data_IF_695256895652
#
_entry.id   IF_695256895652
#
_cell.length_a   1.000
_cell.length_b   1.000
_cell.length_c   1.000
_cell.angle_alpha   90.00
_cell.angle_beta   90.00
_cell.angle_gamma   90.00
#
_symmetry.space_group_name_H-M   'P 1'
#
loop_
_entity.id
_entity.type
_entity.pdbx_description
1 polymer ?
#
# COMPACT_ATOMS: atom_id res chain seq x y z
N UNK A 1 0.90 -21.02 24.60
CA UNK A 1 1.72 -22.43 24.11
C UNK A 1 2.20 -21.36 23.15
N UNK A 2 3.96 -21.34 23.48
CA UNK A 2 4.84 -20.75 22.38
C UNK A 2 4.20 -21.01 20.93
N UNK A 3 4.16 -20.29 19.98
CA UNK A 3 3.89 -20.80 18.57
C UNK A 3 5.01 -21.75 18.04
N UNK A 4 5.20 -22.48 17.41
CA UNK A 4 5.98 -22.74 16.57
C UNK A 4 6.63 -21.72 15.82
N UNK A 5 8.37 -22.12 16.04
CA UNK A 5 8.61 -20.56 14.81
C UNK A 5 8.50 -20.92 13.49
N UNK A 6 7.34 -19.53 13.24
CA UNK A 6 7.57 -19.64 11.37
C UNK A 6 8.34 -18.83 10.53
N UNK A 7 9.21 -19.77 9.52
CA UNK A 7 9.95 -18.98 8.49
C UNK A 7 8.76 -18.31 7.37
N UNK A 8 8.79 -16.66 7.55
CA UNK A 8 7.89 -16.44 6.31
C UNK A 8 8.92 -15.71 5.44
N UNK A 9 8.31 -15.69 4.26
CA UNK A 9 9.44 -15.56 2.69
C UNK A 9 9.40 -14.16 2.72
N UNK A 10 8.07 -13.21 3.51
CA UNK A 10 8.17 -11.83 3.38
C UNK A 10 7.91 -11.53 4.79
N UNK A 11 7.97 -10.32 5.64
CA UNK A 11 7.53 -10.37 6.66
C UNK A 11 6.99 -8.60 6.38
N UNK A 12 5.98 -8.23 6.64
CA UNK A 12 5.77 -6.60 6.53
C UNK A 12 5.30 -5.96 7.67
N UNK A 13 5.75 -5.07 8.48
CA UNK A 13 5.21 -4.57 9.65
C UNK A 13 5.40 -3.03 9.48
N UNK A 14 3.69 -2.36 9.39
CA UNK A 14 3.76 -1.32 9.17
C UNK A 14 3.81 0.04 10.65
N UNK A 15 4.40 0.77 10.88
CA UNK A 15 4.40 1.71 11.66
C UNK A 15 3.50 2.52 11.29
N UNK A 16 2.44 3.07 12.42
CA UNK A 16 1.70 4.16 12.28
C UNK A 16 2.19 5.32 13.08
N UNK A 17 3.55 6.03 12.82
CA UNK A 17 4.68 6.60 13.52
C UNK A 17 4.25 7.90 13.66
N UNK A 18 3.48 8.52 12.45
CA UNK A 18 3.54 9.91 12.22
C UNK A 18 2.13 9.98 11.37
N UNK A 19 1.20 11.15 11.77
CA UNK A 19 0.42 11.61 10.21
C UNK A 19 0.45 13.14 10.00
N UNK A 20 1.97 14.08 10.42
CA UNK A 20 2.02 15.18 10.26
C UNK A 20 1.84 15.25 8.98
N UNK A 21 0.96 16.51 8.17
CA UNK A 21 1.18 16.62 6.47
C UNK A 21 0.70 18.14 6.40
N UNK A 22 1.02 18.35 5.50
CA UNK A 22 0.68 19.91 4.99
C UNK A 22 -0.38 19.77 3.62
N UNK A 23 -0.47 18.85 3.24
CA UNK A 23 -1.03 18.08 2.18
C UNK A 23 -2.68 17.76 2.08
N UNK A 24 -3.09 18.02 1.33
CA UNK A 24 -4.91 17.90 1.28
C UNK A 24 -5.45 16.81 0.48
N UNK A 25 -5.32 15.86 0.04
CA UNK A 25 -5.72 15.02 -0.69
C UNK A 25 -6.89 14.56 -0.37
N UNK A 26 -8.13 14.51 -1.57
CA UNK A 26 -9.87 13.93 -1.13
C UNK A 26 -9.82 12.96 -0.35
N UNK A 27 -8.89 11.87 -0.35
CA UNK A 27 -9.11 10.57 0.44
C UNK A 27 -8.78 10.03 1.11
N UNK A 28 -8.15 11.23 2.05
CA UNK A 28 -6.64 11.19 3.01
C UNK A 28 -7.40 10.43 4.33
N UNK A 29 -6.44 9.13 4.80
CA UNK A 29 -6.62 8.42 6.29
C UNK A 29 -6.42 9.26 7.48
N UNK A 30 -5.90 10.51 7.24
CA UNK A 30 -5.22 11.15 8.26
C UNK A 30 -6.54 12.39 9.03
N UNK A 31 -7.16 12.37 9.67
CA UNK A 31 -7.78 13.50 10.24
C UNK A 31 -7.24 14.69 10.54
N UNK A 32 -7.96 15.83 11.10
CA UNK A 32 -7.09 17.05 10.55
C UNK A 32 -6.39 17.45 12.01
N UNK A 33 -6.99 16.52 12.95
CA UNK A 33 -5.67 16.69 14.26
C UNK A 33 -4.34 15.96 14.02
N UNK A 34 -4.88 15.03 13.18
CA UNK A 34 -3.05 13.95 13.12
C UNK A 34 -2.26 14.53 12.35
N UNK A 35 -3.31 15.48 11.42
CA UNK A 35 -1.77 15.94 10.13
C UNK A 35 -1.66 17.54 10.60
N UNK A 36 -2.31 18.09 12.28
CA UNK A 36 -1.45 19.07 12.50
C UNK A 36 -0.53 18.81 14.20
N UNK A 37 -0.35 17.53 13.77
CA UNK A 37 0.36 17.09 14.49
C UNK A 37 1.96 17.08 14.65
N UNK A 38 2.32 17.47 15.46
CA UNK A 38 3.68 18.17 15.45
C UNK A 38 4.82 16.66 15.66
N UNK A 39 4.36 16.06 16.79
CA UNK A 39 4.78 14.74 17.42
C UNK A 39 4.98 13.32 17.00
N UNK A 40 5.10 12.87 16.40
CA UNK A 40 4.86 11.10 16.07
C UNK A 40 4.05 10.68 17.46
N UNK A 41 3.15 9.40 17.01
CA UNK A 41 1.84 8.62 17.65
C UNK A 41 2.40 7.98 18.39
N UNK A 42 3.70 7.41 17.87
CA UNK A 42 4.84 6.22 18.66
C UNK A 42 5.97 6.94 19.05
N UNK A 43 6.89 6.57 19.78
CA UNK A 43 8.10 6.29 20.42
C UNK A 43 9.03 5.15 20.45
N UNK A 44 10.33 5.18 20.25
CA UNK A 44 10.71 4.14 19.93
C UNK A 44 10.80 2.91 21.06
N UNK A 45 10.33 3.13 22.32
CA UNK A 45 10.20 1.91 23.19
C UNK A 45 8.98 1.65 23.46
N UNK A 46 7.71 1.75 22.37
CA UNK A 46 6.30 1.29 22.21
C UNK A 46 6.84 0.44 20.83
N UNK A 47 7.75 1.26 20.17
CA UNK A 47 8.05 0.17 19.02
C UNK A 47 8.52 -1.10 19.19
N UNK A 48 9.89 -1.03 20.04
CA UNK A 48 10.61 -2.22 20.98
C UNK A 48 9.37 -3.08 21.45
N UNK A 49 8.63 -2.56 21.85
CA UNK A 49 7.41 -3.44 22.76
C UNK A 49 6.56 -3.71 21.36
N UNK A 50 6.29 -3.46 20.87
CA UNK A 50 5.29 -4.24 19.52
C UNK A 50 6.47 -5.08 18.99
N UNK A 51 7.44 -4.52 19.01
CA UNK A 51 8.05 -6.07 17.58
C UNK A 51 8.38 -7.26 18.80
N UNK A 52 8.54 -6.43 20.20
CA UNK A 52 8.92 -8.17 20.95
C UNK A 52 7.54 -8.82 21.19
N UNK A 53 6.32 -8.09 21.34
CA UNK A 53 4.80 -9.06 21.33
C UNK A 53 4.64 -9.87 19.85
N UNK A 54 4.97 -8.90 18.52
CA UNK A 54 5.06 -9.52 17.02
C UNK A 54 5.98 -10.55 17.44
N UNK A 55 7.58 -11.08 17.76
CA UNK A 55 8.05 -12.46 18.21
C UNK A 55 7.44 -13.31 18.87
N UNK A 56 6.55 -12.83 19.99
CA UNK A 56 5.68 -13.92 21.29
C UNK A 56 4.57 -14.08 19.81
N UNK A 57 4.35 -13.62 19.00
CA UNK A 57 3.16 -14.61 17.88
C UNK A 57 3.85 -15.24 16.91
N UNK A 58 5.24 -15.59 17.46
CA UNK A 58 5.96 -16.50 16.30
C UNK A 58 6.43 -15.39 14.99
N UNK A 59 6.21 -14.67 14.77
CA UNK A 59 6.83 -14.05 13.73
C UNK A 59 8.67 -13.28 14.25
N UNK A 60 9.55 -14.37 13.84
CA UNK A 60 11.08 -14.29 14.88
C UNK A 60 11.68 -14.31 13.07
N UNK A 61 11.60 -14.94 11.96
CA UNK A 61 12.27 -15.16 11.05
C UNK A 61 11.58 -14.67 9.78
N UNK A 62 12.24 -14.11 8.83
CA UNK A 62 11.58 -13.98 7.63
C UNK A 62 13.33 -13.65 6.59
N UNK A 63 12.94 -14.03 4.99
CA UNK A 63 13.83 -13.62 4.25
C UNK A 63 14.03 -12.14 4.08
N UNK A 64 12.89 -11.65 3.85
CA UNK A 64 12.54 -10.62 3.30
C UNK A 64 12.12 -9.62 4.81
N UNK A 65 12.23 -8.41 5.47
CA UNK A 65 11.85 -7.31 6.01
C UNK A 65 11.49 -6.34 5.65
N UNK A 66 10.27 -6.00 5.39
CA UNK A 66 10.12 -4.17 5.28
C UNK A 66 9.15 -4.12 6.48
N UNK A 67 9.99 -2.64 6.91
CA UNK A 67 9.24 -1.47 7.96
C UNK A 67 9.05 -0.64 7.30
N UNK A 68 7.45 -0.02 7.15
CA UNK A 68 7.03 0.97 6.24
C UNK A 68 6.94 1.89 8.03
N UNK A 69 7.42 3.40 7.73
CA UNK A 69 7.06 4.08 8.68
C UNK A 69 6.27 5.22 8.44
N UNK A 70 5.32 5.45 9.39
CA UNK A 70 4.56 6.71 9.00
C UNK A 70 3.51 6.70 7.97
N UNK A 71 2.46 7.89 8.17
CA UNK A 71 1.79 8.07 7.28
C UNK A 71 1.90 9.51 6.23
N UNK A 72 1.77 10.09 7.26
CA UNK A 72 1.83 11.46 6.62
C UNK A 72 2.76 12.27 5.94
N UNK A 73 3.75 13.57 6.18
CA UNK A 73 5.17 13.80 5.43
C UNK A 73 6.04 13.55 7.05
N UNK A 74 6.65 12.34 6.91
CA UNK A 74 7.76 11.83 8.01
C UNK A 74 9.07 13.32 7.49
N UNK A 75 9.23 13.81 6.59
CA UNK A 75 10.40 14.73 6.16
C UNK A 75 9.78 16.07 6.92
N UNK A 76 8.84 16.60 7.07
CA UNK A 76 8.21 17.31 7.72
C UNK A 76 7.68 17.29 9.57
N UNK A 77 8.76 16.16 9.97
CA UNK A 77 8.87 16.05 11.27
C UNK A 77 10.35 16.90 12.01
N UNK A 78 10.48 17.03 12.93
CA UNK A 78 11.28 17.81 13.28
C UNK A 78 12.69 17.13 13.56
N UNK A 79 13.73 17.60 13.93
CA UNK A 79 15.09 16.79 14.04
C UNK A 79 15.79 15.42 14.65
N UNK A 80 14.56 15.39 15.44
CA UNK A 80 15.26 13.79 16.61
C UNK A 80 14.52 12.60 15.23
N UNK A 81 14.23 13.18 14.57
CA UNK A 81 13.31 11.54 13.70
C UNK A 81 14.31 10.76 12.87
N UNK A 82 15.64 11.44 12.58
CA UNK A 82 16.31 10.54 12.01
C UNK A 82 17.33 9.49 13.08
N UNK A 83 17.48 10.27 14.35
CA UNK A 83 17.50 9.09 15.50
C UNK A 83 17.00 7.91 15.84
N UNK A 84 15.33 8.44 16.05
CA UNK A 84 14.17 7.83 16.19
C UNK A 84 14.08 6.88 15.00
N UNK A 85 14.53 7.07 13.84
CA UNK A 85 14.28 5.77 12.88
C UNK A 85 15.07 4.89 12.69
N UNK A 86 16.51 5.49 13.28
CA UNK A 86 17.64 4.48 13.55
C UNK A 86 17.49 3.51 15.01
N UNK A 87 16.89 3.94 15.75
CA UNK A 87 16.66 3.48 17.03
C UNK A 87 15.37 2.27 16.62
N UNK A 88 14.37 2.41 15.71
CA UNK A 88 13.85 1.82 15.30
C UNK A 88 13.96 0.31 14.33
N UNK A 89 15.13 0.66 13.55
CA UNK A 89 15.69 -0.17 12.73
C UNK A 89 16.60 -1.07 13.69
N UNK A 90 17.27 -0.21 14.56
CA UNK A 90 18.72 -1.07 15.64
C UNK A 90 17.37 -2.17 16.15
N UNK A 91 16.12 -1.52 16.93
CA UNK A 91 15.07 -2.85 17.64
C UNK A 91 14.35 -3.74 16.49
N UNK A 92 14.11 -3.61 15.17
CA UNK A 92 14.42 -4.68 14.44
C UNK A 92 15.29 -5.38 14.17
N UNK A 93 16.55 -5.11 13.85
CA UNK A 93 17.37 -5.90 13.83
C UNK A 93 18.05 -6.50 15.12
N UNK A 94 17.63 -6.58 16.02
CA UNK A 94 17.70 -7.17 17.24
C UNK A 94 16.34 -7.79 17.21
N UNK A 95 15.25 -7.74 17.05
CA UNK A 95 13.69 -8.00 17.28
C UNK A 95 13.59 -9.61 16.35
N UNK A 96 14.30 -9.11 14.84
CA UNK A 96 13.63 -10.09 13.95
C UNK A 96 15.31 -10.50 13.03
N UNK A 97 14.83 -11.86 12.86
CA UNK A 97 16.69 -12.71 12.25
C UNK A 97 15.52 -12.02 10.55
N UNK A 98 16.79 -11.84 9.40
CA UNK A 98 16.27 -11.42 8.57
C UNK A 98 17.46 -11.45 7.61
N UNK A 99 17.19 -12.04 5.71
CA UNK A 99 18.23 -11.75 5.27
C UNK A 99 18.58 -10.30 4.59
N UNK A 100 17.06 -10.02 3.90
CA UNK A 100 17.46 -8.35 3.71
C UNK A 100 16.58 -7.84 3.59
N UNK A 101 16.77 -6.08 4.38
CA UNK A 101 15.58 -5.23 5.48
C UNK A 101 15.48 -4.30 4.19
N UNK A 102 14.31 -3.89 4.33
CA UNK A 102 13.99 -2.61 4.28
C UNK A 102 13.46 -1.77 4.79
N UNK A 103 13.25 -0.28 4.89
CA UNK A 103 12.70 0.27 6.00
C UNK A 103 12.15 1.44 4.82
N UNK A 104 10.79 1.32 4.71
CA UNK A 104 9.73 2.53 3.79
C UNK A 104 9.18 4.02 4.38
N UNK A 105 9.53 4.90 3.99
CA UNK A 105 9.10 6.02 5.07
C UNK A 105 8.03 6.57 4.41
N UNK A 106 7.35 7.06 4.94
CA UNK A 106 5.97 7.62 3.89
C UNK A 106 6.77 9.09 3.93
N UNK A 107 6.45 9.77 3.35
CA UNK A 107 6.42 11.26 3.03
C UNK A 107 5.32 11.83 1.74
N UNK A 108 4.96 12.90 2.00
CA UNK A 108 4.15 13.28 0.80
C UNK A 108 5.01 14.46 0.22
N UNK A 109 6.13 15.13 0.42
CA UNK A 109 7.17 15.99 0.05
C UNK A 109 6.72 17.30 0.16
N UNK A 110 5.33 17.40 0.76
CA UNK A 110 4.81 18.94 0.65
C UNK A 110 5.11 19.33 2.18
N UNK A 111 6.19 20.85 1.56
CA UNK A 111 6.93 21.78 2.67
C UNK A 111 7.53 22.59 1.64
N UNK A 112 9.16 23.03 2.21
CA UNK A 112 10.05 23.54 1.72
C UNK A 112 11.13 22.58 1.41
N UNK A 113 11.21 22.51 -0.30
CA UNK A 113 12.10 21.28 -1.02
C UNK A 113 13.35 20.59 -0.65
N UNK A 114 14.31 22.27 -0.32
CA UNK A 114 15.68 22.33 0.20
C UNK A 114 15.78 21.55 1.38
N UNK A 115 14.66 21.66 2.97
CA UNK A 115 14.73 21.30 3.81
C UNK A 115 14.46 19.59 4.13
N UNK A 116 13.46 19.15 3.04
CA UNK A 116 13.16 17.50 2.75
C UNK A 116 14.31 16.74 2.58
N UNK A 117 14.87 17.36 1.07
CA UNK A 117 15.94 17.21 0.69
C UNK A 117 17.20 16.59 1.88
N UNK A 118 17.45 17.85 2.47
CA UNK A 118 18.40 17.72 3.33
C UNK A 118 18.23 16.72 4.50
N UNK A 119 17.02 16.41 5.00
CA UNK A 119 16.27 15.74 5.89
C UNK A 119 16.63 14.10 5.12
N UNK A 120 15.93 13.69 3.76
CA UNK A 120 15.85 12.45 3.70
C UNK A 120 17.63 11.95 3.53
N UNK A 121 18.63 13.15 2.60
CA UNK A 121 20.31 13.10 2.79
C UNK A 121 20.53 12.37 3.98
N UNK A 122 20.30 12.57 5.14
CA UNK A 122 20.56 12.61 6.36
C UNK A 122 20.34 11.42 7.11
N UNK A 123 18.92 11.23 6.33
CA UNK A 123 18.16 9.70 6.63
C UNK A 123 19.28 9.01 6.00
N UNK A 124 19.27 8.69 5.16
CA UNK A 124 19.82 7.83 4.12
C UNK A 124 21.48 7.73 4.45
N UNK A 125 22.07 8.80 4.56
CA UNK A 125 23.05 8.45 5.29
C UNK A 125 23.60 7.95 6.61
N UNK A 126 22.90 7.97 8.06
CA UNK A 126 22.50 8.00 8.97
C UNK A 126 22.31 6.00 8.74
N UNK A 127 21.38 5.69 8.11
CA UNK A 127 21.18 3.88 7.84
C UNK A 127 22.42 3.65 7.22
N UNK A 128 23.10 3.91 6.09
CA UNK A 128 24.31 3.33 5.57
C UNK A 128 25.75 3.33 6.66
N UNK A 129 26.06 4.49 7.48
CA UNK A 129 26.58 4.63 8.95
C UNK A 129 26.26 3.31 10.20
N UNK A 130 24.80 3.23 9.80
CA UNK A 130 24.51 2.34 10.96
C UNK A 130 24.43 0.77 10.74
N UNK A 131 24.64 0.38 9.76
CA UNK A 131 24.71 -0.88 9.70
C UNK A 131 24.02 -2.05 9.81
N UNK A 132 22.56 -1.60 9.72
CA UNK A 132 21.25 -2.45 10.69
C UNK A 132 20.44 -3.37 9.63
N UNK A 133 21.40 -3.55 8.38
CA UNK A 133 21.07 -4.43 7.40
C UNK A 133 19.27 -4.25 6.77
N UNK A 134 19.31 -3.00 7.30
CA UNK A 134 18.03 -2.86 6.28
C UNK A 134 18.43 -1.09 5.64
N UNK A 135 17.82 -0.98 4.09
CA UNK A 135 18.24 0.04 3.32
C UNK A 135 16.70 0.80 3.58
N UNK A 136 17.15 2.09 3.56
CA UNK A 136 15.97 3.09 3.59
C UNK A 136 15.36 4.09 2.44
N UNK A 137 14.37 3.83 1.89
CA UNK A 137 13.26 4.03 1.02
C UNK A 137 12.48 5.10 1.12
N UNK A 138 11.94 5.77 0.65
CA UNK A 138 10.91 6.84 0.44
C UNK A 138 9.93 6.29 0.01
N UNK A 139 9.03 6.13 0.26
CA UNK A 139 7.27 6.03 -0.20
C UNK A 139 6.90 7.42 -0.27
N UNK A 140 7.14 7.66 -1.89
CA UNK A 140 6.85 9.28 -2.23
C UNK A 140 5.61 9.17 -2.18
N UNK A 141 3.94 9.81 -1.39
CA UNK A 141 2.69 9.79 -1.95
C UNK A 141 2.08 11.09 -2.38
N UNK A 142 1.69 10.85 -3.42
CA UNK A 142 1.54 11.78 -4.70
C UNK A 142 -0.22 11.84 -4.24
N UNK A 143 -0.91 13.15 -4.80
CA UNK A 143 -2.23 13.37 -5.18
C UNK A 143 -2.43 13.41 -6.67
N UNK A 144 -2.91 12.18 -7.01
CA UNK A 144 -2.85 11.91 -8.55
C UNK A 144 -3.55 12.65 -9.44
N UNK A 145 -4.73 13.54 -8.92
CA UNK A 145 -5.34 14.65 -9.42
C UNK A 145 -5.22 15.80 -9.51
N UNK A 146 -4.03 16.13 -8.93
CA UNK A 146 -3.47 17.18 -8.74
C UNK A 146 -2.54 17.83 -10.10
N UNK A 147 -3.35 18.85 -11.01
CA UNK A 147 -2.86 18.63 -12.49
C UNK A 147 -1.72 20.15 -12.02
N UNK A 148 -1.08 20.42 -11.63
CA UNK A 148 -0.11 21.73 -10.79
C UNK A 148 1.05 21.45 -11.64
N UNK A 149 1.64 22.33 -12.19
CA UNK A 149 2.98 21.78 -12.96
C UNK A 149 4.22 22.01 -11.86
N UNK A 150 3.39 22.89 -11.31
CA UNK A 150 4.57 23.20 -10.32
C UNK A 150 4.65 22.56 -8.73
N UNK A 151 3.83 21.41 -8.96
CA UNK A 151 3.42 19.97 -7.90
C UNK A 151 3.84 19.50 -8.46
N UNK A 152 4.28 18.74 -9.46
CA UNK A 152 4.26 17.99 -10.12
C UNK A 152 6.12 17.97 -9.92
N UNK A 153 6.49 19.28 -10.46
CA UNK A 153 8.04 19.71 -10.69
C UNK A 153 8.25 19.84 -9.56
N UNK A 154 8.03 19.94 -8.27
CA UNK A 154 8.48 20.14 -6.72
C UNK A 154 8.37 18.28 -6.17
N UNK A 155 7.47 17.38 -6.95
CA UNK A 155 7.40 15.72 -6.49
C UNK A 155 8.71 15.21 -7.41
N UNK A 156 8.74 15.48 -8.37
CA UNK A 156 9.94 15.42 -9.72
C UNK A 156 11.04 15.40 -9.12
N UNK A 157 11.22 16.99 -8.34
CA UNK A 157 12.70 17.27 -8.47
C UNK A 157 13.12 16.71 -7.23
N UNK A 158 12.52 16.36 -6.64
CA UNK A 158 12.46 15.81 -5.04
C UNK A 158 13.34 13.80 -5.46
N UNK A 159 12.30 13.18 -6.20
CA UNK A 159 12.64 12.00 -6.74
C UNK A 159 14.02 11.80 -7.49
N UNK A 160 14.02 12.76 -8.67
CA UNK A 160 15.70 13.28 -9.26
C UNK A 160 16.36 12.53 -8.55
N UNK A 161 16.17 14.15 -7.56
CA UNK A 161 17.47 14.24 -6.52
C UNK A 161 17.82 12.95 -5.49
N UNK A 162 16.85 12.13 -5.10
CA UNK A 162 16.88 10.87 -4.36
C UNK A 162 17.40 9.47 -5.46
N UNK A 163 17.19 9.59 -6.61
CA UNK A 163 17.84 8.95 -7.10
C UNK A 163 19.36 8.94 -7.89
N UNK A 164 19.22 10.50 -7.83
CA UNK A 164 21.06 10.46 -8.36
C UNK A 164 21.83 10.43 -6.95
N UNK A 165 21.10 10.15 -5.52
CA UNK A 165 21.99 9.67 -4.64
C UNK A 165 22.02 8.21 -4.10
N UNK A 166 20.26 7.44 -4.43
CA UNK A 166 20.60 6.11 -4.25
C UNK A 166 20.14 5.01 -5.33
N UNK A 167 20.42 5.50 -6.68
CA UNK A 167 19.84 5.00 -7.61
C UNK A 167 18.35 4.60 -7.68
N UNK A 168 18.23 2.86 -8.08
CA UNK A 168 16.65 2.63 -8.67
C UNK A 168 16.27 2.51 -9.92
N UNK A 169 17.67 2.00 -10.70
CA UNK A 169 16.61 1.97 -12.22
C UNK A 169 17.13 -0.08 -12.03
N UNK A 170 17.33 -0.92 -11.53
CA UNK A 170 17.17 -2.12 -10.98
C UNK A 170 16.02 -2.95 -10.02
N UNK A 171 15.20 -2.20 -9.63
CA UNK A 171 14.53 -2.26 -8.82
C UNK A 171 15.07 -2.06 -7.05
N UNK A 172 15.68 -0.94 -6.96
CA UNK A 172 16.15 -0.94 -5.59
C UNK A 172 15.77 0.88 -5.47
N UNK A 173 15.05 1.57 -5.96
CA UNK A 173 14.59 2.21 -6.07
C UNK A 173 13.52 2.84 -4.83
N UNK A 174 13.03 4.75 -4.61
CA UNK A 174 11.94 4.85 -3.85
C UNK A 174 11.03 4.39 -4.62
N UNK A 175 9.42 4.42 -4.07
CA UNK A 175 8.29 4.39 -4.50
C UNK A 175 7.30 5.38 -4.29
N UNK A 176 6.79 5.61 -5.52
CA UNK A 176 5.73 6.42 -5.68
C UNK A 176 4.73 5.40 -5.84
N UNK A 177 3.74 6.39 -4.86
CA UNK A 177 2.14 6.12 -4.27
C UNK A 177 1.30 6.99 -4.74
N UNK A 178 0.78 6.76 -6.18
CA UNK A 178 -0.40 7.38 -6.23
C UNK A 178 -1.23 7.11 -5.97
N UNK A 179 -2.21 7.97 -4.64
CA UNK A 179 -3.20 8.25 -4.43
C UNK A 179 -4.52 9.01 -4.91
N UNK A 180 -5.54 8.18 -5.31
CA UNK A 180 -6.64 8.13 -6.13
C UNK A 180 -7.79 8.65 -5.67
N UNK A 181 -8.56 9.79 -6.31
CA UNK A 181 -10.11 9.55 -5.88
C UNK A 181 -10.39 9.25 -6.80
N UNK A 182 -12.21 8.82 -6.72
CA UNK A 182 -12.90 8.46 -8.06
C UNK A 182 -13.83 10.14 -8.78
N UNK A 183 -13.74 11.21 -7.74
CA UNK A 183 -14.32 12.10 -8.29
C UNK A 183 -13.49 13.05 -9.37
N UNK A 184 -12.32 12.72 -9.43
CA UNK A 184 -11.32 13.21 -9.53
C UNK A 184 -10.23 12.56 -10.55
N UNK A 185 -10.45 11.36 -11.44
CA UNK A 185 -9.15 10.52 -11.61
C UNK A 185 -8.78 11.23 -12.40
N UNK A 186 -6.93 11.04 -12.93
CA UNK A 186 -6.18 11.85 -13.63
C UNK A 186 -6.03 11.54 -14.80
N UNK A 187 -5.63 12.24 -15.70
CA UNK A 187 -5.59 11.73 -17.55
C UNK A 187 -3.93 11.12 -17.43
N UNK A 188 -4.21 9.77 -18.16
CA UNK A 188 -2.83 9.11 -17.87
C UNK A 188 -2.13 9.23 -18.64
N UNK A 189 -2.00 10.06 -19.99
CA UNK A 189 -0.93 10.48 -21.00
C UNK A 189 -0.35 11.82 -19.77
N UNK A 190 -0.72 12.09 -19.66
CA UNK A 190 -0.18 13.39 -18.54
C UNK A 190 0.58 12.74 -17.60
N UNK A 191 0.24 12.16 -16.63
CA UNK A 191 0.70 11.44 -15.81
C UNK A 191 1.78 10.54 -15.93
N UNK A 192 2.08 9.73 -17.29
CA UNK A 192 3.12 9.24 -17.77
C UNK A 192 4.26 9.90 -17.93
N UNK A 193 3.76 10.96 -18.70
CA UNK A 193 4.91 12.63 -18.80
C UNK A 193 5.72 12.37 -17.60
N UNK A 194 5.12 13.01 -16.36
CA UNK A 194 5.95 12.71 -15.02
C UNK A 194 6.66 11.56 -15.01
N UNK A 195 5.98 10.53 -14.77
CA UNK A 195 6.28 8.99 -14.16
C UNK A 195 6.79 8.23 -15.05
N UNK A 196 6.88 8.14 -16.27
CA UNK A 196 6.91 7.08 -17.16
C UNK A 196 8.54 6.79 -18.38
N UNK A 197 9.32 7.95 -17.16
CA UNK A 197 10.69 8.21 -17.51
C UNK A 197 11.60 7.14 -16.15
N UNK A 198 10.76 6.83 -15.26
CA UNK A 198 11.74 6.24 -13.76
C UNK A 198 11.35 5.11 -13.88
N UNK A 199 12.54 4.37 -13.39
CA UNK A 199 12.52 2.75 -12.90
C UNK A 199 12.17 2.19 -12.12
N UNK A 200 11.89 2.52 -11.40
CA UNK A 200 11.29 2.76 -10.08
C UNK A 200 9.71 2.30 -9.44
N UNK A 201 10.01 1.52 -8.28
CA UNK A 201 8.11 1.01 -8.43
C UNK A 201 6.86 2.45 -8.61
N UNK A 202 6.38 2.52 -9.03
CA UNK A 202 4.51 3.31 -9.45
C UNK A 202 3.69 2.41 -9.09
N UNK A 203 2.73 2.13 -7.48
CA UNK A 203 1.91 2.21 -7.04
C UNK A 203 0.94 3.19 -7.05
N UNK A 204 -0.88 2.67 -7.16
CA UNK A 204 -1.73 3.40 -7.08
C UNK A 204 -2.80 2.75 -5.47
N UNK A 205 -2.98 3.89 -5.05
CA UNK A 205 -3.93 3.29 -3.46
C UNK A 205 -5.22 3.98 -3.97
N UNK A 206 -6.28 3.69 -3.52
CA UNK A 206 -7.11 4.24 -3.04
C UNK A 206 -8.08 3.70 -1.81
N UNK A 207 -9.27 4.73 -1.35
CA UNK A 207 -9.73 4.36 -0.28
C UNK A 207 -11.15 4.71 -0.22
N UNK A 208 -11.76 3.12 -0.56
CA UNK A 208 -13.73 3.65 -0.80
C UNK A 208 -14.17 4.22 -0.23
N UNK A 209 -13.99 3.62 1.59
CA UNK A 209 -14.22 4.02 2.32
C UNK A 209 -14.31 5.51 2.85
N UNK A 210 -13.24 6.05 2.39
CA UNK A 210 -13.09 8.01 2.70
C UNK A 210 -13.42 8.86 0.97
N UNK A 211 -13.56 7.72 0.08
CA UNK A 211 -13.99 8.83 -0.86
C UNK A 211 -15.10 9.11 -0.88
N UNK A 212 -15.89 10.29 -1.20
CA UNK A 212 -17.18 11.09 -1.23
C UNK A 212 -17.62 10.57 -2.71
N UNK A 213 -16.88 10.33 -3.77
CA UNK A 213 -17.37 9.87 -5.08
C UNK A 213 -18.14 8.24 -4.89
N UNK A 214 -17.30 7.25 -4.05
CA UNK A 214 -17.42 6.14 -3.93
C UNK A 214 -18.84 5.54 -3.51
N UNK A 215 -19.75 6.85 -3.64
CA UNK A 215 -21.31 6.29 -3.57
C UNK A 215 -21.85 6.58 -4.60
N UNK A 216 -20.97 6.99 -5.79
CA UNK A 216 -21.68 7.08 -6.88
C UNK A 216 -21.21 5.53 -7.94
N UNK A 217 -22.71 4.46 -8.67
CA UNK A 217 -22.13 4.07 -9.36
C UNK A 217 -20.98 4.20 -10.31
N UNK A 218 -21.33 5.63 -11.53
CA UNK A 218 -21.04 5.89 -12.45
C UNK A 218 -18.99 6.24 -12.58
N UNK A 219 -18.82 6.32 -11.36
CA UNK A 219 -17.44 6.86 -11.06
C UNK A 219 -16.79 5.02 -10.79
N UNK A 220 -17.55 4.13 -10.67
CA UNK A 220 -16.41 2.81 -10.60
C UNK A 220 -16.70 2.52 -12.43
N UNK A 221 -17.29 2.40 -13.03
CA UNK A 221 -17.37 2.23 -14.57
C UNK A 221 -16.49 3.28 -14.86
N UNK A 222 -15.97 4.58 -14.64
CA UNK A 222 -14.57 5.27 -14.64
C UNK A 222 -13.47 4.49 -14.27
N UNK A 223 -13.35 4.02 -12.60
CA UNK A 223 -11.83 3.56 -12.50
C UNK A 223 -12.22 2.55 -13.11
N UNK A 224 -12.73 1.28 -13.75
CA UNK A 224 -12.85 0.24 -13.98
C UNK A 224 -11.78 1.00 -15.47
N UNK A 225 -12.25 1.34 -16.91
CA UNK A 225 -11.29 2.12 -17.53
C UNK A 225 -10.53 2.51 -17.05
N UNK A 226 -10.46 3.42 -16.63
CA UNK A 226 -8.71 4.02 -16.17
C UNK A 226 -7.58 3.05 -15.39
N UNK A 227 -8.30 2.10 -14.42
CA UNK A 227 -7.50 0.96 -14.19
C UNK A 227 -6.64 -0.07 -15.39
N UNK A 228 -7.75 -0.29 -16.11
CA UNK A 228 -7.48 -0.76 -17.23
C UNK A 228 -6.42 -0.40 -18.39
N UNK A 229 -6.72 0.90 -18.85
CA UNK A 229 -5.75 1.90 -19.22
C UNK A 229 -4.20 2.12 -18.83
N UNK A 230 -4.86 2.62 -17.32
CA UNK A 230 -3.00 2.31 -16.81
C UNK A 230 -2.70 1.45 -16.53
N UNK A 231 -2.94 0.36 -16.13
CA UNK A 231 -2.44 -1.17 -16.73
C UNK A 231 -1.43 -1.64 -17.86
N UNK A 232 -2.48 -1.12 -18.87
CA UNK A 232 -2.22 -1.11 -20.11
C UNK A 232 -0.27 -0.18 -20.05
N UNK A 233 -0.60 0.81 -19.86
CA UNK A 233 0.23 1.65 -20.00
C UNK A 233 1.46 1.47 -19.23
N UNK A 234 1.44 1.16 -17.91
CA UNK A 234 2.44 0.47 -17.17
C UNK A 234 3.08 -0.65 -17.87
N UNK A 235 2.49 -1.87 -18.14
CA UNK A 235 3.30 -2.96 -18.71
C UNK A 235 3.85 -2.45 -19.90
N UNK A 236 3.44 -1.92 -20.94
CA UNK A 236 3.44 -1.33 -22.30
C UNK A 236 5.14 -0.67 -21.64
N UNK A 237 5.09 -0.11 -21.04
CA UNK A 237 6.88 0.86 -20.76
C UNK A 237 7.58 -0.45 -19.48
N UNK A 238 7.27 -1.57 -19.37
CA UNK A 238 8.01 -2.34 -18.39
C UNK A 238 8.17 -1.90 -16.89
N UNK A 239 7.19 -0.78 -16.34
CA UNK A 239 7.39 -0.28 -15.35
C UNK A 239 7.21 -1.03 -14.24
N UNK A 240 7.53 -0.79 -13.16
CA UNK A 240 7.44 -1.88 -11.51
C UNK A 240 6.32 -1.47 -11.46
N UNK A 241 5.39 -1.99 -10.70
CA UNK A 241 3.74 -1.51 -10.42
C UNK A 241 3.27 -2.96 -9.83
N UNK A 242 3.02 -2.96 -8.25
CA UNK A 242 1.91 -3.69 -7.74
C UNK A 242 0.48 -4.27 -8.28
N UNK A 243 0.07 -3.18 -9.12
CA UNK A 243 -0.68 -3.29 -10.44
C UNK A 243 -0.14 -4.52 -11.32
N UNK A 244 0.72 -4.53 -11.82
CA UNK A 244 1.40 -5.02 -13.26
C UNK A 244 1.89 -6.88 -12.47
N UNK A 245 2.19 -6.72 -11.60
CA UNK A 245 2.73 -7.98 -10.85
C UNK A 245 2.11 -8.74 -10.33
N UNK A 246 1.16 -8.33 -9.17
CA UNK A 246 0.21 -9.05 -8.71
C UNK A 246 -1.10 -9.26 -9.69
N UNK A 247 -1.59 -8.69 -10.71
CA UNK A 247 -2.21 -9.12 -11.45
C UNK A 247 -1.95 -10.03 -12.52
N UNK A 248 -0.56 -10.35 -12.74
CA UNK A 248 0.39 -11.21 -13.58
C UNK A 248 -0.30 -12.40 -12.79
N UNK A 249 0.41 -12.54 -11.43
CA UNK A 249 0.69 -13.51 -10.67
C UNK A 249 -0.67 -13.95 -10.13
N UNK A 250 -1.61 -13.18 -9.84
CA UNK A 250 -3.12 -13.60 -9.60
C UNK A 250 -3.84 -14.55 -10.99
N UNK A 251 -3.41 -14.12 -12.01
CA UNK A 251 -3.74 -14.89 -13.33
C UNK A 251 -3.69 -16.02 -13.76
N UNK A 252 -2.06 -16.37 -12.98
CA UNK A 252 -1.41 -17.56 -12.95
C UNK A 252 -1.89 -18.23 -12.17
N UNK A 253 -2.45 -18.38 -11.24
CA UNK A 253 -2.82 -19.00 -9.73
C UNK A 253 -4.51 -19.06 -9.65
N UNK A 254 -5.01 -18.97 -10.57
CA UNK A 254 -6.95 -18.79 -10.69
C UNK A 254 -7.20 -20.08 -11.05
N UNK A 255 -6.54 -21.15 -10.68
CA UNK A 255 -6.73 -22.41 -10.90
C UNK A 255 -7.65 -23.14 -9.23
N UNK A 256 -7.37 -22.07 -8.38
CA UNK A 256 -8.36 -22.69 -6.86
C UNK A 256 -9.54 -22.84 -6.45
N UNK A 257 -9.67 -23.31 -6.00
CA UNK A 257 -11.25 -23.74 -5.70
C UNK A 257 -11.34 -22.83 -4.53
N UNK A 258 -13.11 -22.51 -4.60
CA UNK A 258 -13.40 -21.78 -2.93
C UNK A 258 -12.35 -22.20 -1.62
N UNK A 259 -12.48 -23.20 -1.40
CA UNK A 259 -11.64 -23.82 -0.38
C UNK A 259 -10.23 -23.24 -0.07
N UNK A 260 -9.47 -23.91 -1.54
CA UNK A 260 -7.97 -23.00 -1.55
C UNK A 260 -7.99 -21.94 -1.06
N UNK A 261 -9.11 -20.72 -1.72
CA UNK A 261 -8.96 -19.70 -1.40
C UNK A 261 -8.90 -19.24 -0.12
N UNK A 262 -9.76 -19.51 0.65
CA UNK A 262 -10.11 -19.47 1.95
C UNK A 262 -8.89 -19.68 2.29
N UNK A 263 -8.10 -20.67 2.64
CA UNK A 263 -6.41 -20.60 3.12
C UNK A 263 -5.23 -20.01 2.45
N UNK A 264 -5.73 -19.09 0.92
CA UNK A 264 -4.27 -18.80 1.11
C UNK A 264 -5.03 -17.26 1.25
N UNK A 265 -6.17 -16.66 1.49
CA UNK A 265 -6.78 -15.92 2.48
C UNK A 265 -5.82 -15.91 3.94
N UNK A 266 -6.15 -16.93 4.82
CA UNK A 266 -5.38 -16.80 6.21
C UNK A 266 -3.90 -17.13 6.12
N UNK A 267 -3.22 -17.52 4.70
CA UNK A 267 -1.86 -17.43 5.41
C UNK A 267 -1.01 -15.69 4.80
N UNK A 268 -2.05 -15.20 3.71
CA UNK A 268 -1.76 -13.76 3.69
C UNK A 268 -2.15 -12.64 4.63
N UNK A 269 -2.76 -13.80 5.60
CA UNK A 269 -2.97 -12.46 6.46
C UNK A 269 -2.16 -12.44 7.76
N UNK A 270 -1.18 -13.01 7.66
CA UNK A 270 -0.34 -13.44 8.54
C UNK A 270 0.87 -12.72 8.14
N UNK A 271 1.44 -12.27 7.11
CA UNK A 271 2.88 -11.85 6.87
C UNK A 271 2.61 -9.81 6.95
N UNK A 272 1.82 -9.52 7.21
CA UNK A 272 1.19 -8.14 6.99
C UNK A 272 0.60 -7.64 8.27
N UNK A 273 1.47 -6.85 9.06
CA UNK A 273 0.88 -6.42 10.61
C UNK A 273 1.28 -4.50 10.46
N UNK A 274 0.28 -4.37 11.45
CA UNK A 274 -0.06 -3.07 11.48
C UNK A 274 0.56 -2.43 13.23
N UNK A 275 1.39 -1.77 13.54
CA UNK A 275 1.34 -1.00 14.78
C UNK A 275 0.35 0.62 14.82
N UNK A 276 -1.14 0.37 15.07
CA UNK A 276 -1.40 1.58 15.65
C UNK A 276 -0.67 2.70 16.52
N UNK A 277 -1.19 4.29 16.67
CA UNK A 277 -0.65 5.03 17.39
C UNK A 277 -0.69 5.02 18.61
N UNK A 278 -1.39 3.75 19.23
CA UNK A 278 -0.90 3.15 20.75
C UNK A 278 0.13 2.50 20.97
N UNK A 279 0.27 1.46 19.67
CA UNK A 279 1.47 0.77 19.85
C UNK A 279 0.48 -0.79 20.01
N UNK A 280 -0.97 -0.81 19.42
CA UNK A 280 -1.47 -2.25 19.28
C UNK A 280 -1.08 -2.73 18.23
N UNK A 281 -1.21 -3.73 18.12
CA UNK A 281 -0.92 -4.56 16.72
C UNK A 281 -2.31 -5.14 16.28
N UNK A 282 -2.28 -5.41 15.17
CA UNK A 282 -3.60 -6.13 14.29
C UNK A 282 -2.89 -6.17 12.72
N UNK A 283 -3.71 -7.30 12.47
CA UNK A 283 -3.18 -8.25 11.31
C UNK A 283 -3.56 -6.88 9.75
N UNK A 284 -2.48 -6.97 8.99
CA UNK A 284 -3.01 -6.16 7.85
C UNK A 284 -3.65 -6.71 6.78
N UNK A 285 -3.75 -6.20 5.38
CA UNK A 285 -4.19 -6.80 4.10
C UNK A 285 -3.10 -6.37 3.22
N UNK A 286 -2.75 -6.84 2.34
CA UNK A 286 -2.11 -6.80 1.19
C UNK A 286 -2.73 -6.99 -0.07
N UNK A 287 -2.99 -5.50 -0.90
CA UNK A 287 -4.14 -5.25 -2.00
C UNK A 287 -2.85 -5.00 -3.05
N UNK A 288 -3.80 -5.57 -4.54
CA UNK A 288 -2.92 -4.99 -5.42
C UNK A 288 -3.08 -3.81 -5.19
N UNK A 289 -3.37 -2.75 -5.07
CA UNK A 289 -3.48 -1.12 -5.12
C UNK A 289 -2.38 -0.88 -3.54
N UNK A 290 -2.13 -1.19 -2.77
CA UNK A 290 -1.03 -0.97 -1.42
C UNK A 290 -1.61 -2.08 -0.53
N UNK A 291 -0.79 -2.06 0.46
CA UNK A 291 -1.05 -2.49 2.15
C UNK A 291 -2.49 -1.51 2.81
N UNK A 292 -3.27 -2.43 3.27
CA UNK A 292 -4.46 -1.71 4.17
C UNK A 292 -4.05 -1.80 5.45
N UNK A 293 -4.34 -0.68 6.15
CA UNK A 293 -5.06 -0.85 7.18
C UNK A 293 -6.54 -0.81 7.82
N UNK A 294 -7.02 -1.81 8.33
CA UNK A 294 -8.24 -1.95 8.24
C UNK A 294 -8.68 -1.21 9.27
N UNK A 295 -8.22 -1.13 10.73
CA UNK A 295 -8.81 -0.28 11.61
C UNK A 295 -9.41 1.43 10.80
N UNK A 296 -8.41 1.89 9.92
CA UNK A 296 -8.40 2.58 9.31
C UNK A 296 -9.50 2.98 8.12
N UNK A 297 -9.45 2.52 7.63
CA UNK A 297 -10.39 1.67 6.36
C UNK A 297 -11.41 1.32 6.59
N UNK A 298 -11.88 0.72 8.09
CA UNK A 298 -12.72 0.71 7.97
C UNK A 298 -14.12 1.34 8.07
N UNK A 299 -15.38 1.58 7.76
CA UNK A 299 -16.52 3.01 7.91
C UNK A 299 -16.71 2.89 9.24
N UNK A 300 -17.30 4.41 9.50
CA UNK A 300 -17.33 5.00 10.85
C UNK A 300 -18.47 3.81 11.75
N UNK A 301 -19.51 3.40 10.68
CA UNK A 301 -20.19 2.71 11.62
C UNK A 301 -19.65 1.15 12.70
N UNK A 302 -18.39 0.56 12.35
CA UNK A 302 -17.13 -0.03 13.00
C UNK A 302 -16.15 0.88 14.06
N UNK A 303 -16.62 1.76 13.69
CA UNK A 303 -15.48 3.25 14.95
C UNK A 303 -16.51 3.38 15.84
N UNK A 304 -17.69 3.44 15.76
CA UNK A 304 -18.46 3.29 17.13
C UNK A 304 -18.79 2.36 17.60
N UNK A 305 -18.27 1.17 18.23
CA UNK A 305 -18.50 0.01 18.26
C UNK A 305 -17.69 0.08 19.33
N UNK A 306 -18.00 0.32 20.91
CA UNK A 306 -16.98 0.42 21.61
C UNK A 306 -16.00 -0.85 22.36
N UNK A 307 -15.02 -0.53 21.88
CA UNK A 307 -14.21 -1.58 22.91
C UNK A 307 -14.31 -3.14 22.81
N UNK A 308 -14.51 -3.46 21.56
CA UNK A 308 -14.14 -4.76 20.81
C UNK A 308 -13.65 -3.99 19.22
N UNK A 309 -12.66 -4.29 18.87
CA UNK A 309 -11.73 -4.51 17.35
C UNK A 309 -12.10 -5.60 16.90
N UNK A 310 -13.61 -5.53 16.53
CA UNK A 310 -14.00 -7.30 15.79
C UNK A 310 -14.26 -6.83 14.40
N UNK A 311 -13.04 -6.58 13.94
CA UNK A 311 -12.81 -5.94 12.57
C UNK A 311 -11.90 -6.99 11.88
N UNK A 312 -12.00 -8.16 12.39
CA UNK A 312 -10.87 -9.27 11.12
C UNK A 312 -12.50 -10.43 10.88
N UNK A 313 -13.44 -9.66 9.79
CA UNK A 313 -13.78 -11.26 9.55
C UNK A 313 -13.07 -12.48 9.09
N UNK A 314 -14.18 -13.24 9.32
CA UNK A 314 -13.08 -14.55 9.10
C UNK A 314 -13.22 -14.48 7.41
N UNK A 315 -12.20 -15.10 6.69
CA UNK A 315 -12.19 -15.76 5.09
C UNK A 315 -13.83 -16.18 4.38
N UNK A 316 -14.14 -16.87 5.28
CA UNK A 316 -15.60 -17.65 4.44
C UNK A 316 -16.18 -16.22 5.01
N UNK A 317 -16.83 -15.78 6.02
CA UNK A 317 -17.83 -14.48 5.40
C UNK A 317 -17.29 -13.23 4.71
N UNK A 318 -16.25 -13.41 4.07
CA UNK A 318 -15.57 -12.01 3.79
C UNK A 318 -15.92 -12.36 1.84
N UNK A 319 -15.63 -13.74 2.06
CA UNK A 319 -16.27 -14.24 0.73
C UNK A 319 -17.29 -14.19 0.46
N UNK A 320 -18.06 -14.86 1.36
CA UNK A 320 -19.33 -14.83 1.04
C UNK A 320 -20.30 -13.57 1.39
N UNK A 321 -19.83 -12.31 1.94
CA UNK A 321 -20.02 -11.25 1.45
C UNK A 321 -19.88 -10.47 -0.18
N UNK A 322 -18.53 -10.89 -0.43
CA UNK A 322 -18.03 -10.46 -1.80
C UNK A 322 -19.05 -11.44 -2.75
N UNK A 323 -19.60 -12.88 -2.78
CA UNK A 323 -20.45 -13.69 -3.47
C UNK A 323 -22.07 -13.24 -3.41
N UNK A 324 -22.46 -12.24 -2.21
CA UNK A 324 -23.46 -11.74 -2.09
C UNK A 324 -24.11 -10.92 -3.30
N UNK A 325 -22.79 -10.13 -3.79
CA UNK A 325 -23.09 -9.20 -5.14
C UNK A 325 -22.78 -9.71 -5.78
N UNK A 326 -23.49 -9.62 -6.93
CA UNK A 326 -24.36 -9.72 -8.68
C UNK A 326 -23.32 -9.84 -9.37
N UNK A 327 -22.62 -8.40 -9.49
CA UNK A 327 -21.21 -8.72 -10.79
C UNK A 327 -20.02 -9.69 -9.94
N UNK A 328 -20.00 -10.02 -8.54
CA UNK A 328 -18.93 -10.34 -7.98
C UNK A 328 -19.21 -12.28 -8.75
N UNK A 329 -20.40 -12.60 -7.89
CA UNK A 329 -20.73 -13.79 -8.45
C UNK A 329 -20.93 -14.30 -9.70
N UNK A 330 -20.99 -13.81 -10.86
CA UNK A 330 -20.91 -13.79 -12.29
C UNK A 330 -19.79 -13.69 -12.81
N UNK A 331 -18.74 -12.84 -11.95
CA UNK A 331 -17.66 -12.57 -12.05
C UNK A 331 -16.93 -13.77 -13.04
N UNK A 332 -16.30 -14.04 -14.01
CA UNK A 332 -14.91 -14.84 -14.19
C UNK A 332 -13.44 -14.87 -13.86
N UNK A 333 -13.67 -13.73 -13.36
CA UNK A 333 -11.98 -13.33 -13.06
C UNK A 333 -12.11 -12.98 -11.11
N UNK A 334 -13.68 -13.49 -10.52
CA UNK A 334 -13.22 -12.97 -9.20
C UNK A 334 -12.20 -13.83 -8.32
N UNK A 335 -11.57 -14.90 -8.56
CA UNK A 335 -10.26 -16.09 -8.27
C UNK A 335 -9.27 -15.09 -7.99
N UNK A 336 -8.75 -14.09 -9.28
CA UNK A 336 -8.00 -13.88 -9.63
C UNK A 336 -7.93 -11.93 -8.86
N UNK A 337 -9.58 -11.87 -8.53
CA UNK A 337 -9.37 -10.57 -7.34
C UNK A 337 -9.23 -11.04 -6.00
N UNK A 338 -9.58 -12.12 -5.77
CA UNK A 338 -9.06 -12.41 -4.46
C UNK A 338 -7.56 -12.97 -3.90
N UNK A 339 -7.17 -13.54 -4.97
CA UNK A 339 -5.56 -13.53 -4.84
C UNK A 339 -4.96 -12.65 -5.00
N UNK A 340 -4.94 -11.85 -5.59
CA UNK A 340 -4.40 -10.19 -5.88
C UNK A 340 -4.78 -9.21 -4.60
N UNK A 341 -5.69 -9.55 -4.06
CA UNK A 341 -6.08 -8.65 -2.80
C UNK A 341 -7.25 -8.08 -3.02
N UNK A 342 -7.10 -7.52 -4.44
CA UNK A 342 -8.86 -6.42 -4.86
C UNK A 342 -9.42 -6.88 -4.36
N UNK A 343 -10.41 -7.90 -3.84
CA UNK A 343 -11.35 -7.98 -3.45
C UNK A 343 -11.48 -7.15 -1.86
N UNK A 344 -9.93 -6.73 -1.32
CA UNK A 344 -10.39 -5.98 0.20
C UNK A 344 -11.28 -4.36 -0.95
N UNK A 345 -10.57 -3.74 -1.84
CA UNK A 345 -11.13 -3.10 -2.14
C UNK A 345 -12.61 -2.99 -2.41
N UNK A 346 -13.16 -3.82 -2.95
CA UNK A 346 -14.75 -4.37 -3.13
C UNK A 346 -15.35 -4.48 -2.00
N UNK A 347 -14.53 -4.92 -0.71
CA UNK A 347 -15.45 -5.36 0.16
C UNK A 347 -15.76 -3.92 1.00
N UNK A 348 -14.93 -2.64 0.85
CA UNK A 348 -15.20 -1.42 1.57
C UNK A 348 -16.22 -0.77 0.78
N UNK A 349 -15.90 -0.83 -0.74
CA UNK A 349 -16.64 -0.17 -1.82
C UNK A 349 -18.03 -0.62 -1.45
N UNK A 350 -18.41 -2.09 -1.23
CA UNK A 350 -19.86 -2.95 -0.88
C UNK A 350 -20.22 -1.96 -0.22
N UNK A 351 -19.73 -1.47 1.02
CA UNK A 351 -20.83 -0.50 2.11
C UNK A 351 -21.42 0.83 1.99
N UNK A 352 -21.00 1.34 0.84
CA UNK A 352 -21.39 2.58 0.40
C UNK A 352 -22.04 2.73 -1.46
N UNK A 353 -21.45 1.51 -1.76
CA UNK A 353 -22.02 1.32 -3.32
C UNK A 353 -23.74 0.94 -3.02
N UNK A 354 -24.66 0.79 -4.28
CA UNK A 354 -25.61 0.40 -4.05
C UNK A 354 -25.58 -0.20 -4.95
N UNK A 355 -26.64 -1.35 -4.65
CA UNK A 355 -26.41 -2.97 -5.28
C UNK A 355 -26.67 -3.07 -7.01
N UNK A 356 -25.67 -2.92 -7.48
CA UNK A 356 -26.15 -3.38 -9.25
C UNK A 356 -25.08 -4.12 -9.80
N UNK A 357 -25.89 -4.97 -10.19
CA UNK A 357 -24.99 -6.13 -11.27
C UNK A 357 -24.01 -5.61 -12.22
N UNK A 358 -24.37 -4.45 -12.74
CA UNK A 358 -22.95 -3.72 -14.01
C UNK A 358 -21.63 -3.37 -13.35
N UNK A 359 -21.57 -3.12 -11.79
CA UNK A 359 -20.53 -2.63 -11.05
C UNK A 359 -19.81 -3.69 -10.46
N UNK A 360 -17.86 -3.36 -10.82
CA UNK A 360 -17.14 -4.10 -10.17
C UNK A 360 -16.61 -3.33 -8.97
N UNK A 361 -17.00 -3.58 -7.71
CA UNK A 361 -16.85 -2.99 -6.88
C UNK A 361 -15.18 -3.01 -6.43
N UNK A 362 -14.12 -3.36 -6.89
CA UNK A 362 -13.06 -3.49 -7.01
C UNK A 362 -12.29 -2.84 -8.06
N UNK A 363 -13.29 -2.31 -9.35
CA UNK A 363 -12.37 -1.53 -10.31
C UNK A 363 -11.89 -2.85 -11.31
N UNK A 364 -11.39 -3.63 -11.10
CA UNK A 364 -10.10 -4.56 -11.54
C UNK A 364 -10.77 -5.55 -12.58
N UNK A 365 -12.22 -5.44 -12.67
CA UNK A 365 -12.61 -6.67 -13.65
C UNK A 365 -12.17 -5.96 -15.15
N UNK A 366 -11.78 -5.31 -16.07
CA UNK A 366 -11.45 -4.86 -17.12
C UNK A 366 -9.53 -5.24 -17.32
N UNK A 367 -9.23 -4.62 -15.84
CA UNK A 367 -7.33 -5.37 -15.81
C UNK A 367 -7.21 -7.01 -15.90
N UNK A 368 -8.10 -7.41 -15.06
CA UNK A 368 -7.72 -9.09 -15.59
C UNK A 368 -8.17 -9.36 -16.86
N UNK A 369 -9.34 -8.81 -17.67
CA UNK A 369 -9.44 -9.06 -19.02
C UNK A 369 -8.64 -8.56 -19.73
N UNK A 370 -7.79 -7.63 -19.55
CA UNK A 370 -7.17 -6.95 -20.83
C UNK A 370 -5.60 -7.82 -20.47
N UNK A 371 -5.45 -8.59 -19.20
CA UNK A 371 -4.16 -9.76 -19.11
C UNK A 371 -4.60 -10.15 -20.05
N UNK A 372 -5.44 -11.50 -20.15
CA UNK A 372 -6.13 -12.32 -20.96
C UNK A 372 -5.44 -12.30 -22.41
N UNK A 373 -6.27 -10.76 -22.63
CA UNK A 373 -6.19 -10.40 -24.26
C UNK A 373 -4.70 -10.63 -24.74
N UNK A 374 -3.95 -10.06 -23.71
CA UNK A 374 -2.37 -9.30 -24.09
C UNK A 374 -1.54 -10.97 -24.14
N UNK A 375 -1.84 -11.73 -23.30
CA UNK A 375 -1.70 -12.84 -23.44
C UNK A 375 -1.32 -14.02 -24.20
N UNK A 376 -3.00 -13.96 -24.62
CA UNK A 376 -3.41 -15.07 -25.54
C UNK A 376 -2.26 -14.82 -27.08
N UNK A 377 -2.22 -13.18 -27.49
CA UNK A 377 -1.92 -11.85 -28.83
C UNK A 377 -0.30 -12.61 -28.48
N UNK A 378 -0.01 -13.01 -27.64
CA UNK A 378 1.78 -13.50 -27.18
C UNK A 378 1.45 -14.82 -27.98
N UNK A 379 0.54 -15.99 -27.86
CA UNK A 379 1.20 -16.73 -27.26
C UNK A 379 0.85 -17.65 -29.42
N UNK A 380 -0.02 -16.47 -29.74
CA UNK A 380 0.10 -17.13 -31.05
C UNK A 380 0.86 -16.09 -32.37
N UNK A 381 2.05 -15.49 -31.68
CA UNK A 381 3.06 -15.17 -32.41
C UNK A 381 4.75 -15.71 -31.69
N UNK A 382 4.43 -16.79 -31.03
CA UNK A 382 5.47 -17.29 -31.02
C UNK A 382 5.31 -19.08 -31.14
N UNK A 383 4.14 -19.40 -32.31
CA UNK A 383 3.66 -20.58 -32.65
C UNK A 383 4.30 -20.99 -33.80
#
# INVERSE_FOLDING_TARGET
MPGDAKQYETLIVNLDYAGRCAGSCPVCALSAEERASTRPFLNPLTVENAFREITTLGHTSCRDLVLGVGRGNMLDLGDGVVEQLNAIAASAAGAFSFDRGLIEIATSVMGRLPDQIARAERIVSGFREADHNLDARFVVVANAANESASYWQHICSFIDHMLGLRGGGDGDGDILLLNLSLGQLPDIPKLMEHVGKYGFPVNVTWAPSLDPAAANPDTYLALEDWLAEWYVALRSRGMDSSLVARTADAMTHTQSDMDSLQTQLEGHGNMLLFVDGQGQIHYGFSAVSADMDPVRFASGAVRQQQGQQKMVRSPGEELGNLMRWPACRSCPHVQACVVSGAYKSALLSIERLARDKRICPSGMRSVFACHDQVSASRSHLSG
#
